data_IF_482518324871
#
_entry.id   IF_482518324871
#
_cell.length_a   1.000
_cell.length_b   1.000
_cell.length_c   1.000
_cell.angle_alpha   90.00
_cell.angle_beta   90.00
_cell.angle_gamma   90.00
#
_symmetry.space_group_name_H-M   'P 1'
#
loop_
_entity.id
_entity.type
_entity.pdbx_description
1 polymer ?
#
# COMPACT_ATOMS: atom_id res chain seq x y z
N UNK A 1 -16.97 -64.10 -45.87
CA UNK A 1 -17.64 -64.19 -46.22
C UNK A 1 -18.96 -63.90 -45.88
N UNK A 2 -19.58 -63.01 -47.53
CA UNK A 2 -20.73 -62.33 -46.66
C UNK A 2 -20.87 -61.07 -47.01
N UNK A 3 -20.33 -60.02 -47.91
CA UNK A 3 -21.40 -59.43 -49.02
C UNK A 3 -22.74 -58.46 -48.53
N UNK A 4 -22.69 -57.14 -48.92
CA UNK A 4 -23.46 -56.43 -49.97
C UNK A 4 -24.40 -55.81 -48.80
N UNK A 5 -25.36 -54.63 -49.53
CA UNK A 5 -25.18 -53.88 -50.46
C UNK A 5 -26.07 -52.24 -49.94
N UNK A 6 -25.14 -51.71 -51.13
CA UNK A 6 -25.81 -50.12 -51.11
C UNK A 6 -27.09 -49.93 -50.98
N UNK A 7 -27.51 -49.09 -51.03
CA UNK A 7 -28.51 -48.03 -51.25
C UNK A 7 -28.92 -46.53 -51.33
N UNK A 8 -28.42 -45.84 -53.13
CA UNK A 8 -28.05 -43.88 -52.65
C UNK A 8 -30.32 -43.79 -52.83
N UNK A 9 -30.17 -43.03 -52.46
CA UNK A 9 -31.64 -42.07 -52.80
C UNK A 9 -31.21 -40.48 -52.74
N UNK A 10 -30.87 -40.12 -54.08
CA UNK A 10 -31.06 -38.51 -53.88
C UNK A 10 -32.90 -38.62 -53.92
N UNK A 11 -32.87 -36.92 -53.14
CA UNK A 11 -33.74 -35.71 -53.95
C UNK A 11 -34.24 -34.76 -53.27
N UNK A 12 -33.35 -33.98 -54.08
CA UNK A 12 -33.78 -32.37 -53.85
C UNK A 12 -34.38 -31.52 -53.05
N UNK A 13 -33.74 -30.57 -53.03
CA UNK A 13 -34.31 -29.22 -52.69
C UNK A 13 -35.58 -29.23 -52.64
N UNK A 14 -35.69 -28.34 -51.60
CA UNK A 14 -36.45 -27.00 -51.49
C UNK A 14 -35.93 -25.79 -50.78
N UNK A 15 -36.04 -24.45 -51.51
CA UNK A 15 -36.15 -23.28 -50.88
C UNK A 15 -37.02 -22.49 -50.12
N UNK A 16 -36.39 -22.16 -49.12
CA UNK A 16 -37.66 -21.02 -48.65
C UNK A 16 -36.53 -20.45 -47.31
N UNK A 17 -36.78 -18.82 -47.55
CA UNK A 17 -35.72 -17.80 -46.91
C UNK A 17 -36.49 -17.63 -45.72
N UNK A 18 -35.86 -17.51 -44.35
CA UNK A 18 -36.78 -17.31 -43.50
C UNK A 18 -35.34 -16.09 -42.61
N UNK A 19 -35.22 -15.07 -42.78
CA UNK A 19 -34.30 -14.22 -41.76
C UNK A 19 -34.63 -14.18 -40.38
N UNK A 20 -33.94 -14.58 -39.95
CA UNK A 20 -33.87 -14.30 -38.62
C UNK A 20 -33.08 -13.17 -38.45
N UNK A 21 -33.45 -12.02 -38.07
CA UNK A 21 -32.81 -10.70 -37.56
C UNK A 21 -32.25 -11.10 -36.22
N UNK A 22 -31.07 -11.73 -36.40
CA UNK A 22 -30.55 -11.84 -34.47
C UNK A 22 -30.45 -10.17 -34.39
N UNK A 23 -31.19 -9.54 -33.19
CA UNK A 23 -31.11 -8.61 -32.28
C UNK A 23 -29.93 -8.61 -31.38
N UNK A 24 -28.94 -8.15 -32.16
CA UNK A 24 -27.44 -8.36 -31.60
C UNK A 24 -28.52 -7.00 -30.20
N UNK A 25 -28.46 -7.37 -28.88
CA UNK A 25 -28.38 -6.79 -27.53
C UNK A 25 -26.92 -5.99 -27.61
N UNK A 26 -27.47 -4.97 -28.10
CA UNK A 26 -25.72 -4.28 -27.45
C UNK A 26 -25.93 -3.63 -26.01
N UNK A 27 -25.27 -4.63 -25.29
CA UNK A 27 -24.93 -4.42 -23.88
C UNK A 27 -23.61 -3.20 -23.26
N UNK A 28 -24.53 -2.44 -23.84
CA UNK A 28 -23.83 -0.67 -23.75
C UNK A 28 -23.40 -1.36 -22.07
N UNK A 29 -22.33 -1.59 -21.33
CA UNK A 29 -21.99 -1.30 -20.22
C UNK A 29 -21.84 -0.16 -19.66
N UNK A 30 -23.03 0.33 -19.36
CA UNK A 30 -23.15 1.81 -18.61
C UNK A 30 -21.88 1.68 -17.40
N UNK A 31 -21.12 2.96 -17.78
CA UNK A 31 -19.62 3.45 -17.56
C UNK A 31 -20.31 4.01 -16.03
N UNK A 32 -20.21 2.81 -15.11
CA UNK A 32 -20.23 3.36 -13.45
C UNK A 32 -19.30 4.71 -13.36
N UNK A 33 -20.20 5.79 -13.15
CA UNK A 33 -19.13 6.82 -13.05
C UNK A 33 -19.04 6.93 -11.22
N UNK A 34 -17.94 6.57 -11.23
CA UNK A 34 -17.46 6.64 -9.80
C UNK A 34 -17.14 8.42 -9.75
N UNK A 35 -17.84 8.62 -8.55
CA UNK A 35 -17.84 10.13 -7.86
C UNK A 35 -16.60 9.44 -6.96
N UNK A 36 -15.58 10.29 -6.83
CA UNK A 36 -14.39 10.38 -6.63
C UNK A 36 -14.20 11.12 -5.43
N UNK A 37 -14.13 11.63 -4.35
CA UNK A 37 -14.44 12.70 -2.99
C UNK A 37 -13.08 12.91 -3.72
N UNK A 38 -12.87 14.75 -3.38
CA UNK A 38 -12.29 15.51 -3.55
C UNK A 38 -11.39 15.24 -2.11
N UNK A 39 -10.21 14.96 -2.44
CA UNK A 39 -8.62 14.83 -1.51
C UNK A 39 -8.88 16.09 -0.75
N UNK A 40 -8.73 16.36 0.57
CA UNK A 40 -8.13 17.63 0.87
C UNK A 40 -6.54 17.47 1.38
N UNK A 41 -5.72 18.52 0.54
CA UNK A 41 -4.89 18.44 1.06
C UNK A 41 -3.85 19.56 2.11
N UNK A 42 -4.78 20.33 2.70
CA UNK A 42 -4.19 21.13 4.05
C UNK A 42 -4.73 20.29 4.81
N UNK A 43 -5.98 19.08 4.74
CA UNK A 43 -5.82 18.39 6.47
C UNK A 43 -5.12 17.29 6.12
N UNK A 44 -4.53 16.56 5.05
CA UNK A 44 -3.29 15.59 4.86
C UNK A 44 -2.14 16.14 5.66
N UNK A 45 -1.33 17.78 5.36
CA UNK A 45 -0.35 18.44 5.80
C UNK A 45 -0.68 18.71 7.08
N UNK A 46 -1.79 18.62 7.92
CA UNK A 46 -1.98 19.00 9.10
C UNK A 46 -1.65 17.91 9.91
N UNK A 47 -2.23 16.17 9.76
CA UNK A 47 -1.96 14.85 9.75
C UNK A 47 -0.65 15.12 10.37
N UNK A 48 0.56 15.03 8.93
CA UNK A 48 1.85 15.53 8.74
C UNK A 48 2.46 16.28 9.64
N UNK A 49 1.65 17.22 10.02
CA UNK A 49 2.56 18.08 11.05
C UNK A 49 2.14 18.12 12.42
N UNK A 50 0.94 17.66 12.85
CA UNK A 50 0.86 16.69 13.92
C UNK A 50 1.59 16.01 14.89
N UNK A 51 1.71 15.08 14.05
CA UNK A 51 2.97 13.51 13.92
C UNK A 51 4.14 14.37 14.29
N UNK A 52 4.65 15.26 13.44
CA UNK A 52 5.84 16.11 13.64
C UNK A 52 6.10 16.62 15.01
N UNK A 53 4.58 17.44 15.86
CA UNK A 53 4.65 18.36 16.70
C UNK A 53 4.93 17.02 18.30
N UNK A 54 4.86 15.77 18.02
CA UNK A 54 4.93 15.01 19.04
C UNK A 54 6.65 14.60 19.26
N UNK A 55 7.34 15.24 18.03
CA UNK A 55 8.81 15.20 17.58
C UNK A 55 9.38 13.45 17.03
N UNK A 56 10.68 13.32 17.42
CA UNK A 56 10.70 11.68 16.54
C UNK A 56 10.51 10.44 17.31
N UNK A 57 9.35 9.82 16.44
CA UNK A 57 8.83 8.92 17.04
C UNK A 57 9.96 7.54 16.84
N UNK A 58 10.89 7.78 17.50
CA UNK A 58 11.72 6.59 17.62
C UNK A 58 11.19 5.70 18.65
N UNK A 59 11.17 3.88 18.21
CA UNK A 59 10.23 2.98 19.12
C UNK A 59 10.82 3.07 20.56
N UNK A 60 10.27 2.94 21.41
CA UNK A 60 10.67 2.94 23.04
C UNK A 60 10.43 4.04 23.80
N UNK A 61 10.40 5.33 22.60
CA UNK A 61 10.28 7.05 23.53
C UNK A 61 8.82 7.24 23.89
N UNK A 62 8.65 8.12 24.47
CA UNK A 62 7.36 8.69 24.97
C UNK A 62 6.57 9.65 23.95
N UNK A 63 7.41 10.15 22.95
CA UNK A 63 7.00 10.69 21.54
C UNK A 63 6.23 9.18 20.77
N UNK A 64 6.71 8.40 20.19
CA UNK A 64 6.44 7.18 19.93
C UNK A 64 4.93 6.97 20.06
N UNK A 65 5.10 6.48 21.57
CA UNK A 65 3.98 6.19 22.51
C UNK A 65 2.48 7.22 21.93
N UNK A 66 2.37 8.85 22.51
CA UNK A 66 1.70 9.77 21.96
C UNK A 66 1.40 9.60 20.79
N UNK A 67 2.19 9.78 19.72
CA UNK A 67 2.09 9.73 18.40
C UNK A 67 1.32 8.24 18.12
N UNK A 68 1.16 6.81 18.16
CA UNK A 68 0.83 6.17 18.23
C UNK A 68 -0.85 6.29 18.80
N UNK A 69 -0.56 6.61 20.00
CA UNK A 69 -2.18 6.77 20.67
C UNK A 69 -2.99 7.82 19.60
N UNK A 70 -2.58 8.62 19.25
CA UNK A 70 -3.22 9.91 18.40
C UNK A 70 -3.43 9.13 17.39
N UNK A 71 -2.93 8.53 16.21
CA UNK A 71 -2.65 7.64 15.02
C UNK A 71 -4.31 6.71 15.34
N UNK A 72 -4.31 6.11 16.41
CA UNK A 72 -5.51 5.05 16.37
C UNK A 72 -6.56 6.00 16.78
N UNK A 73 -6.24 6.97 17.81
CA UNK A 73 -7.78 7.79 17.93
C UNK A 73 -8.36 8.47 16.96
N UNK A 74 -7.24 8.79 15.81
CA UNK A 74 -7.62 9.52 14.19
C UNK A 74 -8.58 8.32 13.95
N UNK A 75 -7.56 6.80 13.28
CA UNK A 75 -8.84 6.02 12.31
C UNK A 75 -10.08 5.77 13.25
N UNK A 76 -10.01 5.60 14.47
CA UNK A 76 -11.59 5.67 15.40
C UNK A 76 -12.34 6.55 15.00
N UNK A 77 -12.08 7.47 15.22
CA UNK A 77 -12.78 8.79 14.79
C UNK A 77 -13.21 8.91 13.21
N UNK A 78 -12.64 8.56 12.06
CA UNK A 78 -12.75 8.31 11.16
C UNK A 78 -13.45 6.94 10.75
N UNK A 79 -14.19 6.36 11.45
CA UNK A 79 -15.29 4.98 11.86
C UNK A 79 -14.39 4.05 11.45
N UNK A 80 -13.16 3.76 11.73
CA UNK A 80 -12.38 2.34 11.50
C UNK A 80 -12.92 1.88 12.66
N UNK A 81 -12.68 -0.01 12.41
CA UNK A 81 -12.26 -0.77 13.79
C UNK A 81 -11.21 -0.82 13.95
N UNK A 82 -10.28 -0.35 14.86
CA UNK A 82 -8.84 -0.26 15.19
C UNK A 82 -8.41 -1.49 16.07
N UNK A 83 -7.60 -2.38 15.34
CA UNK A 83 -6.85 -3.58 16.07
C UNK A 83 -5.33 -2.48 16.60
N UNK A 84 -4.90 -2.48 17.61
CA UNK A 84 -3.52 -2.30 17.70
C UNK A 84 -2.32 -3.94 18.25
N UNK A 85 -1.85 -3.93 17.16
CA UNK A 85 -0.89 -5.07 17.00
C UNK A 85 0.75 -4.96 18.08
N UNK A 86 0.76 -5.23 19.03
CA UNK A 86 2.06 -4.77 19.46
C UNK A 86 3.04 -6.08 19.55
N UNK A 87 4.21 -6.13 19.30
CA UNK A 87 5.31 -6.89 19.36
C UNK A 87 7.00 -6.70 20.28
N UNK A 88 7.00 -7.43 20.43
CA UNK A 88 8.30 -7.37 21.08
C UNK A 88 9.73 -7.52 19.84
N UNK A 89 10.29 -7.38 19.07
CA UNK A 89 11.31 -7.05 17.98
C UNK A 89 12.53 -6.75 18.71
N UNK A 90 13.40 -7.62 17.80
CA UNK A 90 14.76 -7.43 18.24
C UNK A 90 15.52 -6.41 17.13
N UNK A 91 15.89 -5.32 17.05
CA UNK A 91 16.82 -5.08 15.84
C UNK A 91 18.20 -5.38 15.51
N UNK A 92 18.99 -4.70 14.91
CA UNK A 92 20.29 -5.27 14.54
C UNK A 92 21.28 -5.26 15.38
N UNK A 93 21.32 -4.28 16.19
CA UNK A 93 22.62 -4.00 17.51
C UNK A 93 21.46 -4.87 18.54
N UNK A 94 20.64 -5.86 18.67
CA UNK A 94 19.70 -6.51 19.98
C UNK A 94 19.57 -5.81 20.89
N UNK A 95 19.17 -4.33 20.41
CA UNK A 95 17.75 -3.81 21.13
C UNK A 95 16.45 -3.93 21.04
N UNK A 96 15.24 -4.23 22.59
CA UNK A 96 14.49 -4.81 22.32
C UNK A 96 13.63 -3.50 21.85
N UNK A 97 13.52 -3.42 20.60
CA UNK A 97 11.94 -2.78 19.98
C UNK A 97 10.16 -2.92 20.76
N UNK A 98 9.55 -1.79 21.35
CA UNK A 98 8.58 -1.96 21.80
C UNK A 98 7.59 -1.60 20.70
N UNK A 99 7.39 -2.33 19.68
CA UNK A 99 6.63 -2.08 18.41
C UNK A 99 5.19 -2.51 18.42
N UNK A 100 4.19 -1.29 17.86
CA UNK A 100 3.06 -1.21 17.49
C UNK A 100 2.80 -1.12 16.02
N UNK A 101 2.20 -1.87 15.02
CA UNK A 101 1.59 -1.75 14.49
C UNK A 101 -0.22 -1.53 14.26
N UNK A 102 -0.39 -0.44 13.85
CA UNK A 102 -1.82 0.24 14.04
C UNK A 102 -2.80 -0.07 12.85
N UNK A 103 -3.89 -0.77 13.21
CA UNK A 103 -4.33 -1.31 12.01
C UNK A 103 -6.28 -0.45 11.81
N UNK A 104 -6.59 0.58 11.04
CA UNK A 104 -7.54 0.11 11.07
C UNK A 104 -8.53 0.05 9.91
N UNK A 105 -9.87 -1.03 10.18
CA UNK A 105 -10.35 -1.96 9.14
C UNK A 105 -11.89 -1.49 8.76
N UNK A 106 -12.26 -0.91 7.91
CA UNK A 106 -13.34 -0.25 6.90
C UNK A 106 -13.47 -1.72 6.58
N UNK A 107 -15.23 -2.50 6.90
CA UNK A 107 -16.47 -3.34 6.87
C UNK A 107 -15.25 -4.53 6.60
N UNK A 108 -15.02 -5.21 8.24
CA UNK A 108 -13.95 -5.57 8.27
C UNK A 108 -14.26 -7.31 7.89
N UNK A 109 -15.81 -7.39 7.65
CA UNK A 109 -16.83 -8.91 7.25
C UNK A 109 -16.46 -9.44 5.76
N UNK A 110 -15.81 -7.73 5.25
CA UNK A 110 -15.57 -7.93 3.44
C UNK A 110 -14.40 -8.73 2.82
N UNK A 111 -15.00 -9.65 2.30
CA UNK A 111 -13.96 -10.92 1.77
C UNK A 111 -12.72 -10.15 0.25
N UNK A 112 -13.92 -9.06 -0.10
CA UNK A 112 -13.04 -8.47 -0.97
C UNK A 112 -12.83 -7.04 -0.70
N UNK A 113 -11.44 -6.85 0.03
CA UNK A 113 -10.53 -5.77 0.29
C UNK A 113 -9.63 -5.49 -0.38
N UNK A 114 -8.56 -4.42 0.04
CA UNK A 114 -7.69 -3.83 -0.28
C UNK A 114 -6.73 -3.64 1.18
N UNK A 115 -5.58 -3.26 1.15
CA UNK A 115 -4.64 -2.85 2.04
C UNK A 115 -3.86 -1.61 1.81
N UNK A 116 -3.53 -0.54 2.48
CA UNK A 116 -2.91 0.14 2.67
C UNK A 116 -1.81 0.96 3.40
N UNK A 117 -0.82 0.69 3.53
CA UNK A 117 0.14 1.03 4.31
C UNK A 117 1.23 1.99 3.74
N UNK A 118 1.72 2.48 5.30
CA UNK A 118 2.67 3.62 5.67
C UNK A 118 3.30 2.78 6.82
N UNK A 119 4.46 3.51 6.78
CA UNK A 119 4.96 3.58 8.44
C UNK A 119 5.15 4.50 8.99
N UNK A 120 5.51 4.65 10.79
CA UNK A 120 5.00 5.89 11.19
C UNK A 120 5.87 5.93 12.13
N UNK A 121 6.98 5.85 12.15
CA UNK A 121 8.44 5.40 13.24
C UNK A 121 9.00 6.21 12.48
N UNK A 122 10.42 6.68 13.21
CA UNK A 122 11.36 8.11 12.21
C UNK A 122 12.70 7.18 12.96
N UNK A 123 13.37 7.52 12.06
CA UNK A 123 14.81 6.85 12.27
C UNK A 123 15.37 7.58 13.38
N UNK A 124 16.35 6.80 14.41
CA UNK A 124 16.85 7.04 15.69
C UNK A 124 17.83 8.29 15.27
N UNK A 125 18.56 8.00 13.92
CA UNK A 125 19.82 8.59 13.18
C UNK A 125 19.69 9.59 11.97
N UNK A 126 20.64 10.60 12.09
CA UNK A 126 20.45 11.42 10.68
C UNK A 126 21.73 11.09 9.78
N UNK A 127 21.96 9.92 9.70
CA UNK A 127 23.28 9.17 9.40
C UNK A 127 23.25 9.59 7.54
N UNK A 128 22.66 10.16 6.86
CA UNK A 128 22.73 10.75 5.83
C UNK A 128 22.75 12.72 5.95
N UNK A 129 22.75 12.94 7.24
CA UNK A 129 23.11 14.46 7.20
C UNK A 129 24.36 14.93 6.20
N UNK A 130 24.46 15.82 6.08
CA UNK A 130 26.02 16.23 5.96
C UNK A 130 26.49 17.01 6.78
N UNK A 131 26.30 16.68 7.75
CA UNK A 131 27.45 17.87 9.19
C UNK A 131 27.11 16.08 10.33
N UNK A 132 27.96 15.42 9.86
CA UNK A 132 28.21 14.42 10.47
C UNK A 132 27.99 14.29 12.17
N UNK A 133 27.92 15.56 13.11
CA UNK A 133 27.84 15.94 14.44
C UNK A 133 26.09 15.69 14.60
N UNK A 134 25.26 15.75 13.28
CA UNK A 134 23.88 15.21 13.42
C UNK A 134 23.79 13.65 13.31
N UNK A 135 24.85 12.81 12.72
CA UNK A 135 24.44 11.78 12.35
C UNK A 135 23.58 10.95 13.68
N UNK A 136 23.98 11.13 14.99
CA UNK A 136 23.66 10.31 16.28
C UNK A 136 22.67 10.92 16.90
N UNK A 137 21.99 12.14 15.88
CA UNK A 137 20.25 12.60 16.70
C UNK A 137 19.03 11.84 15.66
N UNK A 138 18.09 11.64 16.45
CA UNK A 138 17.14 11.42 15.55
C UNK A 138 16.44 12.30 14.38
N UNK A 139 15.76 12.05 13.53
CA UNK A 139 15.28 12.96 12.53
C UNK A 139 13.37 13.16 12.99
N UNK A 140 12.81 14.33 12.64
CA UNK A 140 12.07 14.89 13.05
C UNK A 140 10.70 13.73 11.56
N UNK A 141 11.19 13.10 10.79
CA UNK A 141 10.12 11.95 10.00
C UNK A 141 9.47 12.80 9.36
N UNK A 142 9.49 14.26 9.08
CA UNK A 142 7.98 14.83 8.04
C UNK A 142 7.79 14.23 6.85
N UNK A 143 8.79 13.60 5.92
CA UNK A 143 8.33 12.98 4.38
C UNK A 143 8.26 11.73 5.24
N UNK A 144 9.30 11.62 5.71
CA UNK A 144 9.80 10.04 6.34
C UNK A 144 9.22 9.70 7.20
N UNK A 145 8.85 8.54 7.19
CA UNK A 145 6.88 7.98 8.30
C UNK A 145 5.89 8.91 7.80
N UNK A 146 5.95 10.29 8.41
CA UNK A 146 4.70 11.30 8.28
C UNK A 146 3.88 11.40 7.34
N UNK A 147 4.95 11.52 6.29
CA UNK A 147 3.85 11.98 4.84
C UNK A 147 2.75 10.71 4.49
N UNK A 148 3.21 9.65 4.84
CA UNK A 148 2.51 8.50 3.79
C UNK A 148 1.18 8.45 4.97
N UNK A 149 1.49 8.43 6.03
CA UNK A 149 0.29 8.48 7.05
C UNK A 149 -0.32 9.61 7.22
N UNK A 150 0.08 10.83 7.03
CA UNK A 150 -0.89 11.50 6.88
C UNK A 150 -1.77 12.06 5.77
N UNK A 151 -1.66 11.38 4.47
CA UNK A 151 -2.30 10.79 3.30
C UNK A 151 -3.21 9.91 3.44
N UNK A 152 -2.92 8.89 4.17
CA UNK A 152 -3.72 7.77 5.04
C UNK A 152 -4.65 8.10 5.65
N UNK A 153 -4.41 9.44 6.32
CA UNK A 153 -5.23 9.62 7.08
C UNK A 153 -6.54 10.96 6.88
N UNK A 154 -6.17 11.31 5.38
CA UNK A 154 -7.50 11.88 4.89
C UNK A 154 -8.02 10.89 3.84
N UNK A 155 -7.33 9.54 3.17
CA UNK A 155 -8.12 8.72 3.06
C UNK A 155 -9.46 8.22 3.91
N UNK A 156 -8.60 7.86 5.08
CA UNK A 156 -9.58 7.22 6.21
C UNK A 156 -10.53 8.07 6.47
N UNK A 157 -10.74 9.55 6.16
CA UNK A 157 -11.41 10.72 6.23
C UNK A 157 -13.02 10.47 4.93
N UNK A 158 -12.10 10.16 3.74
CA UNK A 158 -12.97 10.44 2.90
C UNK A 158 -13.41 8.90 2.91
N UNK A 159 -12.87 7.40 2.92
CA UNK A 159 -13.70 6.16 3.32
C UNK A 159 -14.66 5.82 3.82
N UNK A 160 -14.59 6.71 5.38
CA UNK A 160 -15.78 7.09 6.19
C UNK A 160 -16.22 7.64 5.86
N UNK A 161 -16.75 9.40 4.98
CA UNK A 161 -18.10 9.58 3.80
C UNK A 161 -18.12 8.60 2.75
N UNK A 162 -17.60 8.40 2.36
CA UNK A 162 -17.65 7.51 0.69
C UNK A 162 -18.40 5.92 0.90
N UNK A 163 -18.47 5.40 2.00
CA UNK A 163 -18.59 4.18 2.63
C UNK A 163 -18.42 2.71 1.48
N UNK A 164 -16.93 2.75 0.67
CA UNK A 164 -17.31 2.23 -0.45
C UNK A 164 -17.67 0.80 -0.34
N UNK A 165 -17.77 0.20 -1.14
CA UNK A 165 -18.75 -1.50 -0.81
C UNK A 165 -17.56 -2.37 -0.36
N UNK A 166 -16.34 -2.22 -0.98
CA UNK A 166 -15.09 -3.07 -0.60
C UNK A 166 -14.35 -3.02 0.97
N UNK A 167 -13.52 -3.82 1.69
CA UNK A 167 -13.45 -3.42 2.93
C UNK A 167 -11.91 -2.83 2.79
N UNK A 168 -11.50 -1.98 3.36
CA UNK A 168 -9.86 -0.97 3.26
C UNK A 168 -9.63 -1.34 4.85
N UNK A 169 -8.36 -2.03 4.83
CA UNK A 169 -7.48 -2.14 5.43
C UNK A 169 -6.38 -0.64 5.62
N UNK A 170 -6.21 0.20 6.45
CA UNK A 170 -5.07 1.33 6.59
C UNK A 170 -4.47 0.81 7.91
N UNK A 171 -3.10 0.53 7.34
CA UNK A 171 -2.10 0.26 8.65
C UNK A 171 -0.98 0.61 8.54
N UNK A 172 -0.66 1.25 9.56
CA UNK A 172 0.77 2.14 10.23
C UNK A 172 1.53 0.66 9.95
N UNK A 173 2.72 0.76 10.10
CA UNK A 173 3.46 -0.23 10.08
C UNK A 173 4.71 0.60 11.17
N UNK A 174 5.33 -0.14 12.03
CA UNK A 174 5.97 0.39 12.96
C UNK A 174 8.24 -0.44 12.99
N UNK A 175 8.61 0.48 13.92
CA UNK A 175 10.09 -0.39 13.43
C UNK A 175 11.02 -0.27 11.92
N UNK A 176 10.21 0.45 10.68
CA UNK A 176 10.24 0.40 9.62
C UNK A 176 11.87 0.78 9.45
N UNK A 177 11.88 1.85 10.08
CA UNK A 177 13.41 2.57 9.90
C UNK A 177 14.36 2.49 11.39
N UNK A 178 14.48 1.51 11.68
CA UNK A 178 15.37 1.09 12.92
C UNK A 178 16.25 0.13 12.43
N UNK A 179 16.77 0.23 11.30
CA UNK A 179 17.39 -0.30 10.82
C UNK A 179 18.94 0.30 10.61
N UNK A 180 20.27 -0.61 9.92
CA UNK A 180 21.35 -0.49 10.74
C UNK A 180 21.28 1.25 9.29
N UNK A 181 22.61 1.70 10.82
CA UNK A 181 23.08 2.90 10.39
C UNK A 181 24.23 2.91 9.50
N UNK A 182 24.27 4.03 8.60
CA UNK A 182 25.83 4.42 7.80
C UNK A 182 27.09 4.19 8.55
N UNK A 183 27.06 4.53 9.96
CA UNK A 183 28.21 4.55 10.40
C UNK A 183 28.52 2.95 11.30
N UNK A 184 27.42 2.42 11.01
CA UNK A 184 27.82 0.50 11.68
C UNK A 184 28.74 -0.36 10.60
N UNK A 185 29.84 -0.43 11.56
CA UNK A 185 31.12 -1.59 11.06
C UNK A 185 30.56 -2.63 10.50
N UNK A 186 29.89 -3.62 11.48
CA UNK A 186 29.27 -4.55 11.33
C UNK A 186 28.63 -4.80 9.98
N UNK A 187 28.16 -6.62 9.31
CA UNK A 187 27.30 -6.60 8.41
C UNK A 187 25.96 -6.29 8.40
N UNK A 188 25.27 -5.70 7.12
CA UNK A 188 24.13 -4.68 7.05
C UNK A 188 23.74 -6.15 6.34
N UNK A 189 22.05 -5.99 6.60
CA UNK A 189 21.32 -7.22 6.21
C UNK A 189 19.93 -6.04 6.01
N UNK A 190 19.41 -6.77 5.07
CA UNK A 190 18.33 -6.11 4.19
C UNK A 190 16.99 -6.80 5.77
N UNK A 191 17.05 -7.72 6.09
CA UNK A 191 16.04 -8.04 7.25
C UNK A 191 16.41 -7.26 8.68
N UNK A 192 17.27 -6.22 8.81
CA UNK A 192 17.46 -5.83 9.60
C UNK A 192 16.58 -4.34 9.53
N UNK A 193 15.78 -4.11 8.43
CA UNK A 193 14.81 -2.97 8.01
C UNK A 193 13.27 -3.43 8.21
N UNK A 194 12.33 -2.68 8.26
CA UNK A 194 11.13 -2.82 7.92
C UNK A 194 10.20 -3.95 9.52
N UNK A 195 10.91 -4.02 10.52
CA UNK A 195 10.54 -5.25 11.10
C UNK A 195 9.24 -5.75 11.56
N UNK A 196 8.30 -4.08 11.72
CA UNK A 196 6.70 -4.27 11.65
C UNK A 196 5.97 -4.80 10.56
N UNK A 197 6.65 -4.87 9.49
CA UNK A 197 5.74 -5.39 7.89
C UNK A 197 6.18 -6.89 8.26
N UNK A 198 7.60 -6.66 8.83
CA UNK A 198 7.72 -8.58 8.87
C UNK A 198 7.28 -9.38 9.79
N UNK A 199 7.17 -8.34 10.61
CA UNK A 199 6.36 -9.28 12.05
C UNK A 199 4.71 -9.53 11.96
N UNK A 200 3.72 -8.48 11.11
CA UNK A 200 2.64 -8.38 10.75
C UNK A 200 2.34 -9.56 9.55
N UNK A 201 3.55 -9.54 8.74
CA UNK A 201 3.47 -10.34 7.70
C UNK A 201 3.37 -12.02 7.77
N UNK A 202 3.92 -12.12 8.91
CA UNK A 202 3.99 -13.28 9.30
C UNK A 202 2.67 -13.69 10.76
N UNK A 203 2.59 -12.65 11.45
CA UNK A 203 1.47 -12.58 11.89
C UNK A 203 0.18 -11.57 11.56
N UNK A 204 -0.70 -12.01 10.56
CA UNK A 204 -1.55 -10.75 10.46
C UNK A 204 -2.34 -10.87 11.93
N UNK A 205 -3.47 -9.74 11.08
CA UNK A 205 -4.37 -9.33 12.81
C UNK A 205 -5.52 -9.88 12.54
N UNK A 206 -5.75 -10.56 11.33
CA UNK A 206 -6.97 -11.43 11.39
C UNK A 206 -6.29 -13.17 10.67
N UNK A 207 -6.18 -13.89 11.24
CA UNK A 207 -6.19 -15.80 10.87
C UNK A 207 -6.89 -15.62 9.59
N UNK A 208 -5.80 -15.72 8.55
CA UNK A 208 -6.26 -16.35 7.10
C UNK A 208 -6.74 -14.81 6.13
N UNK A 209 -5.66 -13.46 6.67
CA UNK A 209 -6.22 -12.44 6.38
C UNK A 209 -5.49 -12.98 4.78
N UNK A 210 -6.32 -11.90 4.00
CA UNK A 210 -6.05 -11.47 2.47
C UNK A 210 -6.71 -10.18 1.60
N UNK A 211 -5.62 -9.93 1.17
CA UNK A 211 -6.46 -8.63 0.54
C UNK A 211 -6.10 -8.59 -1.05
N UNK A 212 -6.35 -8.48 -1.93
CA UNK A 212 -6.74 -8.29 -3.31
C UNK A 212 -5.26 -7.84 -3.86
N UNK A 213 -4.98 -6.83 -3.17
CA UNK A 213 -3.68 -5.79 -3.33
C UNK A 213 -3.23 -5.10 -2.23
N UNK A 214 -2.29 -4.90 -1.75
CA UNK A 214 -1.66 -3.90 -1.27
C UNK A 214 -0.88 -2.44 -1.88
N UNK A 215 -1.16 -1.22 -1.07
CA UNK A 215 -0.48 0.06 -1.76
C UNK A 215 0.38 0.39 -0.99
N UNK A 216 1.65 0.56 -0.54
CA UNK A 216 2.38 1.37 0.41
C UNK A 216 2.75 2.69 -0.32
N UNK A 217 2.74 3.64 1.01
CA UNK A 217 2.77 5.11 0.61
C UNK A 217 4.34 5.45 1.80
N UNK A 218 5.54 5.31 0.83
CA UNK A 218 6.33 6.09 1.99
C UNK A 218 7.09 7.52 0.98
N UNK A 219 7.52 8.60 1.55
CA UNK A 219 7.92 9.50 0.95
C UNK A 219 7.18 9.86 0.48
N UNK A 220 5.99 10.38 0.29
CA UNK A 220 5.21 11.03 -0.78
C UNK A 220 4.66 12.30 -0.60
N UNK A 221 5.56 13.44 0.52
CA UNK A 221 5.12 14.54 1.07
C UNK A 221 6.23 15.47 0.35
N UNK A 222 7.17 14.75 -0.30
CA UNK A 222 8.37 15.93 -1.07
C UNK A 222 7.90 16.86 -1.80
N UNK A 223 8.64 18.31 -2.20
CA UNK A 223 8.20 19.12 -2.90
C UNK A 223 8.85 18.57 -4.71
N UNK A 224 8.40 18.34 -5.72
CA UNK A 224 8.56 18.35 -6.43
C UNK A 224 8.39 16.67 -7.35
N UNK A 225 8.06 16.00 -6.27
CA UNK A 225 8.29 14.61 -6.00
C UNK A 225 7.62 13.77 -7.48
N UNK A 226 8.73 13.06 -7.71
CA UNK A 226 8.21 11.93 -9.23
C UNK A 226 8.18 10.77 -8.63
N UNK A 227 6.93 10.12 -8.85
CA UNK A 227 7.29 8.65 -8.85
C UNK A 227 7.44 7.85 -9.91
N UNK A 228 8.46 6.94 -9.97
CA UNK A 228 8.46 5.64 -11.10
C UNK A 228 7.83 4.26 -10.58
N UNK A 229 7.55 3.00 -11.31
CA UNK A 229 7.54 2.15 -10.80
C UNK A 229 8.63 1.37 -10.05
N UNK A 230 8.15 1.09 -8.80
CA UNK A 230 9.45 1.16 -7.96
C UNK A 230 10.20 -0.37 -8.48
N UNK A 231 11.00 -0.86 -8.53
CA UNK A 231 11.21 -1.97 -9.16
C UNK A 231 10.84 -3.90 -8.53
N UNK A 232 10.62 -3.67 -7.37
CA UNK A 232 10.14 -5.09 -6.52
C UNK A 232 8.64 -5.06 -6.61
N UNK A 233 8.08 -3.78 -6.82
CA UNK A 233 6.77 -3.31 -7.56
C UNK A 233 6.53 -4.24 -8.96
N UNK A 234 7.31 -3.77 -9.69
CA UNK A 234 7.12 -4.23 -11.29
C UNK A 234 7.67 -5.87 -10.53
N UNK A 235 8.45 -6.33 -10.27
CA UNK A 235 8.77 -7.68 -9.74
C UNK A 235 6.96 -8.40 -9.62
N UNK A 236 6.89 -8.03 -8.23
CA UNK A 236 5.89 -9.00 -7.92
C UNK A 236 4.34 -8.59 -8.04
N UNK A 237 4.23 -6.99 -8.18
CA UNK A 237 2.48 -6.42 -8.83
C UNK A 237 2.39 -6.10 -9.75
N UNK A 238 3.09 -6.25 -11.03
CA UNK A 238 3.23 -5.34 -12.47
C UNK A 238 1.77 -5.07 -12.97
N UNK A 239 0.68 -5.62 -12.64
CA UNK A 239 -0.60 -5.60 -12.76
C UNK A 239 -1.14 -4.38 -11.41
N UNK A 240 -1.03 -4.30 -10.84
CA UNK A 240 -1.03 -3.36 -10.00
C UNK A 240 -0.57 -1.91 -10.44
N UNK A 241 0.90 -1.97 -10.43
CA UNK A 241 1.52 -0.94 -10.82
C UNK A 241 0.62 0.55 -11.98
N UNK A 242 0.43 -1.15 -13.15
CA UNK A 242 -0.01 -0.42 -14.35
C UNK A 242 -1.48 0.18 -14.32
N UNK A 243 -2.04 -0.37 -13.38
CA UNK A 243 -3.65 -0.03 -12.72
C UNK A 243 -3.06 0.81 -11.92
N UNK A 244 -2.75 1.40 -11.22
CA UNK A 244 -2.46 2.82 -10.29
C UNK A 244 -1.87 3.94 -11.31
N UNK A 245 -0.63 3.62 -11.79
CA UNK A 245 -0.04 4.83 -12.61
C UNK A 245 -1.09 5.21 -14.00
N UNK A 246 -1.78 4.37 -14.21
CA UNK A 246 -3.34 4.24 -15.20
C UNK A 246 -4.20 5.24 -14.90
N UNK A 247 -4.87 5.36 -13.72
CA UNK A 247 -5.19 6.07 -12.59
C UNK A 247 -5.04 7.38 -12.55
N UNK A 248 -3.85 7.52 -12.53
CA UNK A 248 -3.06 8.80 -11.76
C UNK A 248 -2.48 9.68 -13.43
N UNK A 249 -2.35 9.20 -14.11
CA UNK A 249 -2.34 9.61 -15.52
C UNK A 249 -3.88 10.25 -15.82
N UNK A 250 -4.84 9.53 -16.19
CA UNK A 250 -6.18 9.77 -16.04
C UNK A 250 -6.85 10.88 -15.26
N UNK A 251 -6.71 11.06 -13.34
CA UNK A 251 -6.56 11.67 -13.60
C UNK A 251 -5.60 13.11 -13.11
N UNK A 252 -5.06 13.16 -14.32
CA UNK A 252 -4.24 14.31 -14.46
C UNK A 252 -2.52 14.40 -13.93
N UNK A 253 -2.01 13.34 -12.71
CA UNK A 253 -1.24 13.30 -12.11
C UNK A 253 0.16 12.36 -13.41
N UNK A 254 -0.01 12.70 -14.59
CA UNK A 254 0.84 11.53 -15.63
C UNK A 254 2.31 12.51 -15.30
N UNK A 255 2.59 13.82 -15.19
CA UNK A 255 4.03 14.13 -14.85
C UNK A 255 4.67 13.75 -13.71
N UNK A 256 3.47 13.44 -12.54
CA UNK A 256 4.07 13.49 -11.26
C UNK A 256 4.77 11.13 -11.22
N UNK A 257 3.49 10.89 -11.86
CA UNK A 257 3.45 9.63 -11.98
C UNK A 257 4.02 9.29 -13.74
N UNK A 258 5.72 8.94 -13.65
CA UNK A 258 5.64 8.29 -14.80
C UNK A 258 6.27 7.03 -14.69
N UNK A 259 5.34 6.79 -15.84
CA UNK A 259 5.03 5.26 -16.72
C UNK A 259 6.70 4.27 -17.12
N UNK A 260 7.90 4.39 -16.31
CA UNK A 260 9.33 4.22 -16.16
C UNK A 260 9.37 3.03 -15.14
N UNK A 261 10.21 2.29 -15.09
CA UNK A 261 10.95 1.49 -13.77
C UNK A 261 12.01 2.69 -13.45
N UNK A 262 11.62 2.18 -12.21
CA UNK A 262 12.70 2.93 -11.17
C UNK A 262 13.66 2.05 -10.63
N UNK A 263 14.60 1.85 -9.55
CA UNK A 263 15.42 1.44 -8.90
C UNK A 263 14.33 0.43 -8.23
N UNK A 264 15.18 -0.69 -7.43
CA UNK A 264 15.01 -1.39 -6.23
C UNK A 264 14.74 -1.32 -5.01
N UNK A 265 13.58 -0.68 -4.30
CA UNK A 265 14.19 -0.70 -2.94
C UNK A 265 13.36 -1.20 -1.83
N UNK A 266 14.51 -1.56 -0.76
CA UNK A 266 13.96 -2.67 0.61
C UNK A 266 13.11 -1.74 1.33
N UNK A 267 12.11 -1.64 1.36
CA UNK A 267 10.92 -1.54 1.85
C UNK A 267 9.91 -2.29 2.55
N UNK A 268 8.96 -1.86 3.13
CA UNK A 268 7.74 -2.74 3.90
C UNK A 268 7.30 -3.05 2.54
N UNK A 269 6.99 -2.96 1.47
CA UNK A 269 6.39 -3.81 0.57
C UNK A 269 7.23 -5.31 0.06
N UNK A 270 8.38 -4.76 -0.26
CA UNK A 270 8.98 -6.01 -0.13
C UNK A 270 8.97 -7.63 0.86
N UNK A 271 8.73 -7.16 2.28
CA UNK A 271 8.49 -7.77 3.04
C UNK A 271 6.70 -8.58 3.06
N UNK A 272 6.11 -7.58 2.80
CA UNK A 272 4.32 -7.82 2.42
C UNK A 272 4.55 -9.09 1.25
N UNK A 273 5.15 -8.57 0.43
CA UNK A 273 4.98 -9.45 -1.14
C UNK A 273 5.80 -10.72 -0.84
N UNK A 274 6.80 -10.88 0.09
CA UNK A 274 7.51 -12.39 0.65
C UNK A 274 6.84 -12.89 1.26
N UNK A 275 6.50 -12.74 2.43
CA UNK A 275 6.35 -13.21 3.44
C UNK A 275 4.80 -13.48 3.56
N UNK A 276 3.82 -12.63 3.51
CA UNK A 276 2.57 -12.39 3.23
C UNK A 276 1.79 -12.86 2.05
N UNK A 277 2.49 -12.90 0.95
CA UNK A 277 1.84 -13.11 -0.57
C UNK A 277 1.18 -12.20 -0.65
N UNK A 278 0.85 -11.25 -0.51
CA UNK A 278 -0.10 -9.93 -0.96
C UNK A 278 0.59 -9.30 -1.81
N UNK A 279 0.02 -8.76 -3.43
CA UNK A 279 0.47 -7.89 -3.78
C UNK A 279 0.69 -6.85 -3.81
N UNK A 280 1.67 -6.05 -3.12
CA UNK A 280 1.94 -4.78 -2.58
C UNK A 280 2.86 -3.84 -3.58
N UNK A 281 2.34 -2.44 -4.00
CA UNK A 281 3.19 -1.77 -4.85
C UNK A 281 3.22 -0.70 -3.77
N UNK A 282 4.60 -0.16 -4.03
CA UNK A 282 5.33 1.33 -2.86
C UNK A 282 4.96 2.44 -4.20
N UNK A 283 4.79 3.01 -3.65
CA UNK A 283 4.59 4.55 -4.39
C UNK A 283 5.52 5.52 -3.11
N UNK A 284 6.77 5.85 -3.99
CA UNK A 284 8.38 6.08 -3.49
C UNK A 284 8.67 6.89 -4.42
N UNK A 285 9.26 8.26 -4.07
CA UNK A 285 9.97 8.93 -4.91
C UNK A 285 11.34 8.24 -5.29
N UNK A 286 11.60 8.22 -6.60
CA UNK A 286 12.84 7.88 -6.99
C UNK A 286 13.58 8.75 -7.64
N UNK A 287 14.41 9.34 -6.40
CA UNK A 287 15.24 10.50 -7.16
C UNK A 287 16.40 9.86 -8.05
N UNK A 288 16.79 10.48 -9.16
CA UNK A 288 17.66 10.04 -10.22
C UNK A 288 19.20 10.18 -9.26
#
# INVERSE_FOLDING_TARGET
MIVLTSAFVLLSAFSCGGGSKATGTNEQSEKVVVNVPQFDADSAYLYVKNQVDFGPRVPNTKEHVACGNYLAGKLEAFGAKVTNQYADLIAYDGTLLKARNIIGSYKPESKKRIALFAHWDTRPWADNDADEKNHHTPILGANDGASGVGALLEIARLVNLQQPELGIDIIFLDAEDYGTPQFYEGKHKEEAWCLGSQYWSRNPHVQGYNARFGILLDMVGGENSVFLKEGYSEEFAPDINKKVWKAAKKAGYGKTFIDERGDTITDDHLFINRLARIKTIDIIPNDP
#
